data_IF_024656597464
#
_entry.id   IF_024656597464
#
_cell.length_a   1.000
_cell.length_b   1.000
_cell.length_c   1.000
_cell.angle_alpha   90.00
_cell.angle_beta   90.00
_cell.angle_gamma   90.00
#
_symmetry.space_group_name_H-M   'P 1'
#
loop_
_entity.id
_entity.type
_entity.pdbx_description
1 polymer ?
#
# COMPACT_ATOMS: atom_id res chain seq x y z
N UNK A 1 -9.60 -18.46 -4.93
CA UNK A 1 -11.30 -18.20 -4.21
C UNK A 1 -11.36 -16.99 -4.24
N UNK A 2 -11.55 -16.39 -2.60
CA UNK A 2 -11.41 -14.98 -2.07
C UNK A 2 -10.88 -13.67 -3.50
N UNK A 3 -9.20 -14.36 -3.40
CA UNK A 3 -9.47 -13.10 -4.03
C UNK A 3 -9.28 -12.57 -5.54
N UNK A 4 -10.31 -13.79 -6.42
CA UNK A 4 -10.50 -13.35 -7.73
C UNK A 4 -11.86 -12.21 -7.93
N UNK A 5 -12.56 -12.65 -6.71
CA UNK A 5 -13.79 -11.56 -6.23
C UNK A 5 -13.01 -10.23 -6.99
N UNK A 6 -11.70 -9.92 -6.38
CA UNK A 6 -11.43 -8.76 -6.02
C UNK A 6 -10.18 -8.37 -6.44
N UNK A 7 -9.66 -8.56 -7.49
CA UNK A 7 -8.91 -8.71 -8.60
C UNK A 7 -8.73 -9.12 -9.58
N UNK A 8 -8.96 -8.18 -10.54
CA UNK A 8 -8.36 -9.06 -11.82
C UNK A 8 -6.74 -8.86 -12.55
N UNK A 9 -6.33 -10.02 -12.62
CA UNK A 9 -4.61 -9.95 -12.47
C UNK A 9 -4.06 -9.78 -13.68
N UNK A 10 -4.45 -8.93 -14.39
CA UNK A 10 -3.33 -9.00 -15.80
C UNK A 10 -2.98 -7.73 -16.07
N UNK A 11 -2.17 -7.53 -17.08
CA UNK A 11 -1.84 -6.06 -17.90
C UNK A 11 -2.68 -5.11 -17.40
N UNK A 12 -3.69 -5.65 -18.62
CA UNK A 12 -5.22 -4.48 -18.66
C UNK A 12 -5.14 -3.98 -17.52
N UNK A 13 -6.09 -4.96 -17.12
CA UNK A 13 -6.55 -4.32 -15.15
C UNK A 13 -5.36 -3.47 -14.64
N UNK A 14 -4.13 -3.57 -14.96
CA UNK A 14 -3.08 -2.61 -14.48
C UNK A 14 -3.14 -1.14 -15.27
N UNK A 15 -3.78 -1.68 -16.72
CA UNK A 15 -3.95 0.07 -17.52
C UNK A 15 -4.96 0.90 -16.95
N UNK A 16 -5.95 -0.12 -16.56
CA UNK A 16 -7.50 0.23 -16.67
C UNK A 16 -7.12 1.44 -15.14
N UNK A 17 -6.84 0.64 -14.19
CA UNK A 17 -6.30 1.26 -12.59
C UNK A 17 -5.40 2.15 -12.62
N UNK A 18 -4.45 2.68 -13.55
CA UNK A 18 -3.83 3.77 -13.81
C UNK A 18 -4.97 4.63 -14.65
N UNK A 19 -5.39 4.43 -15.52
CA UNK A 19 -6.16 5.55 -15.87
C UNK A 19 -7.19 6.16 -15.15
N UNK A 20 -7.64 5.47 -14.16
CA UNK A 20 -9.02 5.85 -13.00
C UNK A 20 -7.67 6.30 -12.01
N UNK A 21 -6.55 6.45 -11.75
CA UNK A 21 -5.93 6.53 -10.78
C UNK A 21 -5.17 8.34 -11.32
N UNK A 22 -5.11 8.38 -12.70
CA UNK A 22 -4.94 9.63 -13.47
C UNK A 22 -6.09 10.73 -13.34
N UNK A 23 -7.02 10.43 -13.69
CA UNK A 23 -8.49 10.99 -13.68
C UNK A 23 -9.38 10.88 -12.96
N UNK A 24 -9.31 10.21 -11.78
CA UNK A 24 -10.22 10.35 -9.89
C UNK A 24 -9.21 10.59 -9.25
N UNK A 25 -8.04 9.45 -9.16
CA UNK A 25 -7.61 9.44 -7.33
C UNK A 25 -6.54 10.52 -7.40
N UNK A 26 -6.02 10.79 -7.89
CA UNK A 26 -4.56 12.16 -7.70
C UNK A 26 -5.40 13.53 -7.44
N UNK A 27 -6.56 13.84 -7.77
CA UNK A 27 -7.09 15.24 -7.76
C UNK A 27 -7.06 15.14 -6.40
N UNK A 28 -7.63 14.60 -5.69
CA UNK A 28 -8.36 13.99 -4.49
C UNK A 28 -7.43 13.76 -3.19
N UNK A 29 -5.82 13.29 -4.23
CA UNK A 29 -5.70 11.74 -3.14
C UNK A 29 -4.77 12.52 -2.31
N UNK A 30 -4.67 14.21 -2.09
CA UNK A 30 -3.94 15.12 -1.27
C UNK A 30 -4.46 15.08 0.32
N UNK A 31 -5.96 14.95 0.02
CA UNK A 31 -7.10 14.97 1.06
C UNK A 31 -7.83 13.48 1.35
N UNK A 32 -7.76 12.43 0.37
CA UNK A 32 -8.62 11.35 0.77
C UNK A 32 -7.77 10.40 1.03
N UNK A 33 -6.38 10.41 0.88
CA UNK A 33 -5.54 9.24 0.80
C UNK A 33 -5.53 8.39 2.86
N UNK A 34 -5.66 9.57 3.35
CA UNK A 34 -5.70 9.11 4.75
C UNK A 34 -6.59 8.58 5.55
N UNK A 35 -8.05 8.21 4.53
CA UNK A 35 -9.93 8.00 5.43
C UNK A 35 -9.88 6.62 4.81
N UNK A 36 -9.58 5.27 5.52
CA UNK A 36 -9.93 3.87 5.47
C UNK A 36 -11.22 3.43 4.80
N UNK A 37 -12.06 4.26 4.95
CA UNK A 37 -13.57 4.06 4.83
C UNK A 37 -13.86 5.11 3.30
N UNK A 38 -12.36 5.19 2.34
CA UNK A 38 -12.74 6.35 1.30
C UNK A 38 -11.99 5.25 0.25
N UNK A 39 -12.21 4.97 -1.25
CA UNK A 39 -12.01 4.72 -2.14
C UNK A 39 -11.14 5.01 -2.78
N UNK A 40 -9.48 6.17 -1.82
CA UNK A 40 -9.16 7.84 -1.96
C UNK A 40 -7.68 7.03 -2.43
N UNK A 41 -7.04 5.63 -3.29
CA UNK A 41 -6.16 5.47 -3.79
C UNK A 41 -5.88 4.59 -4.91
N UNK A 42 -5.16 4.46 -5.25
CA UNK A 42 -5.00 3.63 -6.92
C UNK A 42 -5.51 2.52 -6.81
N UNK A 43 -4.62 1.59 -5.79
CA UNK A 43 -4.53 0.21 -5.51
C UNK A 43 -3.61 -0.27 -6.85
N UNK A 44 -2.50 0.32 -7.06
CA UNK A 44 -1.45 -0.41 -7.73
C UNK A 44 -0.59 -1.18 -6.96
N UNK A 45 -0.71 -1.05 -6.21
CA UNK A 45 0.62 -1.95 -5.31
C UNK A 45 0.75 -3.12 -5.71
N UNK A 46 -0.55 -3.90 -5.97
CA UNK A 46 0.11 -5.60 -6.59
C UNK A 46 0.20 -5.29 -7.96
N UNK A 47 -0.13 -4.32 -8.94
CA UNK A 47 0.29 -4.28 -10.51
C UNK A 47 1.87 -3.83 -10.31
N UNK A 48 2.23 -3.26 -9.65
CA UNK A 48 3.40 -2.31 -9.62
C UNK A 48 4.65 -3.80 -8.73
N UNK A 49 3.97 -4.62 -7.99
CA UNK A 49 4.91 -5.48 -7.54
C UNK A 49 4.87 -6.85 -8.01
N UNK A 50 4.01 -7.06 -9.50
CA UNK A 50 4.56 -7.85 -10.56
C UNK A 50 4.60 -7.89 -11.25
N UNK A 51 5.21 -6.30 -11.42
CA UNK A 51 5.72 -5.86 -12.86
C UNK A 51 4.75 -5.97 -13.87
N UNK A 52 3.11 -5.80 -13.80
CA UNK A 52 2.31 -5.31 -14.68
C UNK A 52 2.37 -4.07 -14.89
N UNK A 53 2.55 -3.54 -14.18
CA UNK A 53 3.15 -1.72 -15.06
C UNK A 53 4.46 -1.49 -14.60
N UNK A 54 5.04 -0.19 -14.86
CA UNK A 54 5.68 -0.15 -14.89
C UNK A 54 5.80 1.55 -14.00
N UNK A 55 6.49 1.81 -12.52
CA UNK A 55 6.70 3.05 -11.82
C UNK A 55 6.97 4.02 -13.09
N UNK A 56 7.78 4.13 -14.27
CA UNK A 56 8.11 4.82 -14.90
C UNK A 56 6.89 5.14 -15.82
N UNK A 57 5.84 4.39 -16.44
CA UNK A 57 4.73 4.48 -16.51
C UNK A 57 3.74 5.14 -16.14
N UNK A 58 3.35 5.09 -14.80
CA UNK A 58 2.57 5.95 -13.96
C UNK A 58 3.07 6.94 -13.84
N UNK A 59 4.74 7.57 -13.20
CA UNK A 59 4.74 8.58 -13.22
C UNK A 59 4.50 9.61 -14.60
N UNK A 60 5.26 8.90 -15.95
CA UNK A 60 4.75 9.79 -16.79
C UNK A 60 3.53 10.47 -17.09
N UNK A 61 2.70 9.29 -16.85
CA UNK A 61 0.65 9.39 -17.23
C UNK A 61 0.08 10.64 -15.81
N UNK A 62 1.01 10.68 -15.19
CA UNK A 62 0.49 11.32 -14.18
C UNK A 62 1.29 12.40 -14.47
N UNK A 63 2.11 13.24 -14.33
CA UNK A 63 3.13 14.52 -15.51
C UNK A 63 2.45 14.88 -16.44
N UNK A 64 1.87 14.12 -17.13
CA UNK A 64 1.27 14.12 -19.07
C UNK A 64 -0.01 15.10 -18.41
N UNK A 65 -0.88 14.33 -17.47
CA UNK A 65 -2.47 14.45 -17.16
C UNK A 65 -2.53 16.14 -16.84
N UNK A 66 -1.43 16.31 -15.56
CA UNK A 66 -1.28 17.50 -14.96
C UNK A 66 -1.58 18.96 -15.64
N UNK A 67 -2.90 19.13 -15.39
CA UNK A 67 -3.26 20.82 -16.23
C UNK A 67 -2.91 21.29 -15.28
N UNK A 68 -2.48 22.94 -15.43
CA UNK A 68 -2.69 24.48 -14.96
C UNK A 68 -3.56 24.54 -13.39
N UNK A 69 -3.30 24.30 -12.40
CA UNK A 69 -3.96 24.83 -11.06
C UNK A 69 -3.82 23.39 -10.51
N UNK A 70 -3.97 21.98 -11.02
CA UNK A 70 -4.07 20.71 -10.14
C UNK A 70 -2.91 20.20 -9.97
N UNK A 71 -2.10 20.56 -8.71
CA UNK A 71 -0.67 20.31 -8.55
C UNK A 71 -0.45 19.22 -7.17
N UNK A 72 -1.65 19.21 -5.58
CA UNK A 72 -1.35 19.10 -5.01
C UNK A 72 -1.32 17.55 -4.97
N UNK A 73 -2.34 16.86 -5.52
CA UNK A 73 -2.72 15.30 -5.17
C UNK A 73 -2.00 15.07 -5.74
N UNK A 74 -1.06 15.17 -7.06
CA UNK A 74 -0.29 14.36 -8.12
C UNK A 74 0.83 14.33 -7.75
N UNK A 75 1.48 15.52 -6.98
CA UNK A 75 2.90 15.83 -6.17
C UNK A 75 2.62 14.78 -5.10
N UNK A 76 1.56 14.74 -4.32
CA UNK A 76 1.66 13.91 -3.38
C UNK A 76 2.02 12.59 -3.55
N UNK A 77 0.77 11.96 -5.05
CA UNK A 77 1.39 10.70 -5.35
C UNK A 77 2.30 10.22 -5.57
N UNK A 78 3.11 11.29 -6.58
CA UNK A 78 4.26 10.80 -7.24
C UNK A 78 5.44 10.18 -6.30
N UNK A 79 5.47 11.58 -5.16
CA UNK A 79 5.99 10.73 -3.75
C UNK A 79 5.95 9.78 -3.10
N UNK A 80 4.76 8.85 -3.51
CA UNK A 80 4.45 7.58 -2.95
C UNK A 80 5.04 6.86 -3.91
N UNK A 81 4.86 6.85 -4.91
CA UNK A 81 5.78 6.08 -6.14
C UNK A 81 7.15 6.33 -5.41
N UNK A 82 7.72 7.68 -4.77
CA UNK A 82 9.33 7.63 -4.37
C UNK A 82 9.32 6.77 -3.34
N UNK A 83 9.01 6.34 -2.29
CA UNK A 83 8.76 5.80 -1.05
C UNK A 83 8.56 4.15 -1.51
N UNK A 84 8.09 3.73 -3.27
CA UNK A 84 8.72 2.48 -3.50
C UNK A 84 10.11 2.44 -3.57
N UNK A 85 10.56 3.45 -4.52
CA UNK A 85 12.00 3.64 -4.73
C UNK A 85 13.10 3.47 -3.63
N UNK A 86 12.76 4.42 -2.80
CA UNK A 86 13.23 4.66 -1.58
C UNK A 86 13.40 3.20 -0.47
N UNK A 87 12.28 2.56 -0.95
CA UNK A 87 12.43 0.83 -0.01
C UNK A 87 13.23 -0.36 -0.80
N UNK A 88 13.28 0.47 -1.88
CA UNK A 88 14.04 -0.93 -3.11
C UNK A 88 15.43 -0.33 -2.67
N UNK A 89 15.68 0.75 -2.57
CA UNK A 89 17.36 1.56 -2.31
C UNK A 89 17.71 0.72 -1.05
N UNK A 90 17.12 1.06 -0.01
CA UNK A 90 17.34 0.50 1.48
C UNK A 90 17.85 -1.04 1.73
N UNK A 91 16.98 -1.61 0.57
CA UNK A 91 16.90 -3.14 0.55
C UNK A 91 18.18 -3.14 -0.05
N UNK A 92 18.79 -2.57 -1.41
CA UNK A 92 19.89 -2.48 -1.94
C UNK A 92 21.27 -2.36 -0.74
N UNK A 93 20.98 -1.56 -0.42
CA UNK A 93 22.20 -1.06 0.62
C UNK A 93 21.90 -2.05 1.82
N UNK A 94 21.16 -2.34 2.54
CA UNK A 94 20.55 -3.10 3.69
C UNK A 94 20.27 -4.55 3.44
N UNK A 95 20.78 -5.33 2.60
CA UNK A 95 20.32 -6.60 2.12
C UNK A 95 19.94 -7.87 3.39
N UNK A 96 20.26 -7.18 4.71
CA UNK A 96 19.71 -7.67 5.72
C UNK A 96 18.25 -7.49 6.47
N UNK A 97 17.96 -6.33 6.15
CA UNK A 97 16.71 -5.91 6.71
C UNK A 97 15.63 -6.48 6.22
N UNK A 98 15.51 -7.71 5.93
CA UNK A 98 14.07 -8.71 5.28
C UNK A 98 14.08 -9.48 6.98
N UNK A 99 15.12 -10.10 7.37
CA UNK A 99 16.00 -10.94 8.05
C UNK A 99 16.04 -10.32 9.69
N UNK A 100 16.59 -8.72 9.51
CA UNK A 100 17.48 -8.25 10.79
C UNK A 100 16.69 -6.80 10.96
N UNK A 101 16.98 -6.55 12.12
CA UNK A 101 16.32 -5.10 12.30
C UNK A 101 17.56 -3.75 12.41
N UNK A 102 16.87 -3.34 11.12
CA UNK A 102 18.33 -2.14 10.83
C UNK A 102 18.98 -1.34 11.86
N UNK A 103 17.93 -1.34 13.02
CA UNK A 103 19.01 -0.78 14.17
C UNK A 103 19.19 -1.96 15.08
N UNK A 104 20.62 -2.47 15.63
CA UNK A 104 21.05 -3.38 16.25
C UNK A 104 20.38 -3.43 17.59
N UNK A 105 20.36 -2.40 17.91
CA UNK A 105 19.41 -2.42 19.70
C UNK A 105 18.62 -3.19 19.41
N UNK A 106 17.95 -2.87 18.55
CA UNK A 106 16.49 -3.84 18.56
C UNK A 106 16.54 -5.46 18.53
N UNK A 107 17.38 -5.96 18.18
CA UNK A 107 17.77 -7.48 17.96
C UNK A 107 17.29 -8.14 19.57
N UNK A 108 17.58 -7.79 20.60
CA UNK A 108 17.12 -8.33 21.71
C UNK A 108 16.21 -7.11 22.81
N UNK A 109 15.54 -7.27 21.74
CA UNK A 109 14.30 -6.65 22.53
C UNK A 109 13.27 -7.81 22.83
N UNK A 110 12.98 -7.57 23.97
CA UNK A 110 12.35 -9.00 24.55
C UNK A 110 10.71 -9.04 24.17
N UNK A 111 10.30 -9.54 23.13
CA UNK A 111 9.07 -10.14 22.37
C UNK A 111 8.35 -10.98 23.92
N UNK A 112 7.30 -10.63 23.64
CA UNK A 112 6.43 -11.79 24.27
C UNK A 112 5.35 -12.95 23.46
N UNK A 113 6.03 -14.11 23.54
CA UNK A 113 5.40 -14.99 22.84
C UNK A 113 4.40 -15.56 23.38
N UNK A 114 3.08 -14.71 22.93
CA UNK A 114 1.50 -15.15 23.12
C UNK A 114 0.98 -16.02 21.97
N UNK A 115 0.47 -17.33 21.66
CA UNK A 115 0.39 -17.75 20.76
C UNK A 115 -1.28 -17.63 20.48
N UNK A 116 -1.77 -17.06 21.29
CA UNK A 116 -3.33 -16.80 21.52
C UNK A 116 -3.70 -15.42 20.74
N UNK A 117 -2.92 -14.70 21.69
CA UNK A 117 -2.87 -13.18 21.20
C UNK A 117 -2.74 -12.95 19.79
N UNK A 118 -1.51 -13.56 19.11
CA UNK A 118 -1.13 -13.75 17.82
C UNK A 118 -2.09 -14.37 17.42
N UNK A 119 -2.86 -15.25 17.27
CA UNK A 119 -3.64 -16.06 16.67
C UNK A 119 -5.11 -14.57 16.87
N UNK A 120 -5.41 -14.12 17.59
CA UNK A 120 -6.74 -13.15 17.44
C UNK A 120 -6.62 -11.66 16.70
N UNK A 121 -5.44 -11.66 16.57
CA UNK A 121 -4.40 -10.63 15.91
C UNK A 121 -4.98 -10.92 14.59
N UNK A 122 -4.13 -11.99 14.01
CA UNK A 122 -4.25 -12.65 13.10
C UNK A 122 -5.57 -12.52 12.16
N UNK A 123 -6.88 -13.02 12.52
CA UNK A 123 -7.66 -13.00 12.45
C UNK A 123 -8.77 -12.01 12.66
N UNK A 124 -8.55 -11.10 13.37
CA UNK A 124 -9.30 -9.73 13.96
C UNK A 124 -10.02 -9.98 14.90
N UNK A 125 -9.60 -10.26 16.06
CA UNK A 125 -10.47 -11.04 17.30
C UNK A 125 -9.60 -9.90 18.52
N UNK A 126 -9.29 -9.02 18.17
CA UNK A 126 -8.14 -8.60 19.11
C UNK A 126 -9.81 -7.34 20.04
N UNK A 127 -10.78 -7.19 19.65
CA UNK A 127 -11.65 -6.33 20.57
C UNK A 127 -11.78 -4.92 19.73
N UNK A 128 -10.72 -4.64 19.17
CA UNK A 128 -10.20 -2.72 18.74
C UNK A 128 -10.92 -3.04 17.49
N UNK A 129 -11.71 -2.28 17.24
CA UNK A 129 -12.39 -2.53 15.90
C UNK A 129 -12.03 -1.42 14.78
N UNK A 130 -11.06 -1.15 14.54
CA UNK A 130 -9.88 -0.68 13.23
C UNK A 130 -9.14 -1.69 13.05
N UNK A 131 -8.29 -2.39 14.08
CA UNK A 131 -7.37 -3.40 14.18
C UNK A 131 -8.27 -4.18 13.07
N UNK A 132 -9.31 -5.33 13.63
CA UNK A 132 -10.49 -6.33 13.49
C UNK A 132 -10.81 -5.86 12.06
N UNK A 133 -11.38 -4.59 11.58
CA UNK A 133 -11.33 -4.10 9.96
C UNK A 133 -10.35 -4.44 9.69
N UNK A 134 -9.13 -4.29 10.05
CA UNK A 134 -7.59 -4.13 9.08
C UNK A 134 -7.26 -5.50 8.94
N UNK A 135 -7.16 -6.06 9.99
CA UNK A 135 -7.21 -7.32 9.55
C UNK A 135 -7.99 -8.54 8.84
N UNK A 136 -9.33 -8.45 9.24
CA UNK A 136 -10.32 -8.94 8.19
C UNK A 136 -9.91 -8.58 6.56
N UNK A 137 -9.65 -7.18 6.45
CA UNK A 137 -9.82 -6.96 4.73
C UNK A 137 -8.23 -7.42 4.68
N UNK A 138 -7.28 -7.19 4.87
CA UNK A 138 -6.77 -8.52 4.70
C UNK A 138 -6.66 -9.77 4.54
N UNK A 139 -7.49 -10.74 5.15
CA UNK A 139 -8.06 -11.65 5.07
C UNK A 139 -8.96 -11.95 3.84
N UNK A 140 -9.76 -11.30 3.64
CA UNK A 140 -10.87 -11.31 2.80
C UNK A 140 -10.37 -10.89 1.41
N UNK A 141 -9.62 -9.61 1.16
CA UNK A 141 -9.16 -9.13 -0.17
C UNK A 141 -7.75 -9.00 -0.48
N UNK A 142 -7.08 -9.93 0.32
CA UNK A 142 -5.44 -10.02 -0.04
C UNK A 142 -4.91 -8.23 0.11
N UNK A 143 -5.46 -7.21 0.24
CA UNK A 143 -5.05 -5.87 0.76
C UNK A 143 -5.78 -5.04 2.07
N UNK A 144 -4.43 -4.17 2.43
CA UNK A 144 -4.98 -3.48 3.67
C UNK A 144 -4.79 -2.38 3.30
N UNK A 145 -5.31 -0.90 3.36
CA UNK A 145 -5.33 0.27 3.47
C UNK A 145 -4.08 0.73 3.76
N UNK A 146 -2.84 1.68 3.75
CA UNK A 146 -1.96 1.87 3.73
C UNK A 146 -1.97 2.59 5.46
N UNK A 147 -2.51 3.52 5.88
CA UNK A 147 -3.01 3.95 7.02
C UNK A 147 -3.63 2.62 8.02
N UNK A 148 -4.55 1.84 8.01
CA UNK A 148 -4.46 0.67 8.64
C UNK A 148 -3.40 -0.15 8.64
N UNK A 149 -2.31 -0.14 7.79
CA UNK A 149 -1.07 -1.32 8.09
C UNK A 149 -0.31 -0.74 8.95
N UNK A 150 -0.42 0.72 9.11
CA UNK A 150 0.40 1.49 10.19
C UNK A 150 -0.35 1.50 11.73
N UNK A 151 -1.87 0.73 11.84
CA UNK A 151 -2.21 0.71 13.19
C UNK A 151 -2.41 -0.96 13.42
N UNK A 152 -2.86 -1.73 12.40
CA UNK A 152 -2.19 -3.36 12.97
C UNK A 152 -0.97 -3.67 13.49
#
# INVERSE_FOLDING_TARGET
QKLESHWSVSEDAAHQQLERTVHEVTHSYATRRNYPAVDGTSRLSPYLAWGLISPRQICHSVLQAETEGSHRGENKFLVEIGWREFSYHLLYHFPSIPDQPLRAKYASFPWIEDKINLKRWQFGNTGYPMVDAGMRQLYESGWMHNRVRMIV
#
